data_IF_685756191820
#
_entry.id   IF_685756191820
#
_cell.length_a   1.000
_cell.length_b   1.000
_cell.length_c   1.000
_cell.angle_alpha   90.00
_cell.angle_beta   90.00
_cell.angle_gamma   90.00
#
_symmetry.space_group_name_H-M   'P 1'
#
loop_
_entity.id
_entity.type
_entity.pdbx_description
1 polymer ?
#
# COMPACT_ATOMS: atom_id res chain seq x y z
N UNK A 1 4.96 -7.24 -16.50
CA UNK A 1 5.00 -5.73 -16.44
C UNK A 1 6.78 -5.39 -16.34
N UNK A 2 6.97 -4.29 -17.11
CA UNK A 2 8.37 -4.11 -17.65
C UNK A 2 8.98 -2.87 -16.32
N UNK A 3 10.24 -2.89 -16.18
CA UNK A 3 10.98 -1.75 -15.39
C UNK A 3 12.29 -1.42 -16.38
N UNK A 4 12.45 0.13 -16.32
CA UNK A 4 13.46 0.49 -16.28
C UNK A 4 15.43 0.25 -15.31
N UNK A 5 16.03 0.65 -16.19
CA UNK A 5 17.55 1.05 -14.91
C UNK A 5 16.78 1.34 -13.66
N UNK A 6 16.51 1.96 -13.76
CA UNK A 6 15.89 2.77 -11.89
C UNK A 6 15.19 1.88 -11.48
N UNK A 7 14.45 0.39 -11.75
CA UNK A 7 14.00 -0.41 -11.42
C UNK A 7 12.11 0.54 -11.84
N UNK A 8 11.61 1.13 -11.99
CA UNK A 8 10.70 2.63 -12.20
C UNK A 8 10.10 1.56 -13.54
N UNK A 9 8.59 1.36 -12.83
CA UNK A 9 7.35 1.00 -14.37
C UNK A 9 7.69 1.60 -15.57
N UNK A 10 7.85 0.63 -16.43
CA UNK A 10 7.98 1.08 -17.98
C UNK A 10 6.62 1.23 -18.64
N UNK A 11 5.76 2.03 -19.08
CA UNK A 11 4.71 1.96 -19.92
C UNK A 11 3.32 2.43 -18.31
N UNK A 12 1.98 1.75 -19.50
CA UNK A 12 1.07 2.09 -18.49
C UNK A 12 0.76 1.05 -17.53
N UNK A 13 0.29 1.67 -15.99
CA UNK A 13 0.21 0.76 -15.07
C UNK A 13 -1.36 0.76 -14.95
N UNK A 14 -2.59 -0.18 -14.81
CA UNK A 14 -3.79 -0.87 -14.68
C UNK A 14 -4.00 -0.57 -13.23
N UNK A 15 -4.90 0.03 -12.73
CA UNK A 15 -5.28 0.17 -11.38
C UNK A 15 -5.87 -1.21 -10.84
N UNK A 16 -5.95 -1.18 -9.54
CA UNK A 16 -6.61 -2.73 -9.46
C UNK A 16 -7.99 -2.32 -8.93
N UNK A 17 -9.02 -3.25 -9.52
CA UNK A 17 -10.34 -2.87 -8.69
C UNK A 17 -10.23 -2.26 -7.52
N UNK A 18 -11.74 -1.84 -7.01
CA UNK A 18 -11.82 -1.67 -5.54
C UNK A 18 -11.95 -3.01 -4.88
N UNK A 19 -12.19 -4.31 -5.35
CA UNK A 19 -12.29 -5.48 -4.72
C UNK A 19 -11.48 -6.49 -4.83
N UNK A 20 -10.06 -5.79 -5.35
CA UNK A 20 -8.55 -6.55 -5.28
C UNK A 20 -7.29 -5.94 -4.73
N UNK A 21 -7.69 -4.56 -4.06
CA UNK A 21 -6.34 -4.17 -3.57
C UNK A 21 -6.67 -3.34 -2.88
N UNK A 22 -6.03 -2.75 -1.12
CA UNK A 22 -6.08 -2.23 0.04
C UNK A 22 -5.62 -0.82 -0.93
N UNK A 23 -5.86 0.08 -0.82
CA UNK A 23 -5.97 1.31 -1.11
C UNK A 23 -5.55 2.42 -0.01
N UNK A 24 -4.90 2.93 -0.08
CA UNK A 24 -4.32 3.64 0.30
C UNK A 24 -3.72 5.10 0.22
N UNK A 25 -4.41 6.07 1.15
CA UNK A 25 -4.55 7.79 0.62
C UNK A 25 -3.56 8.51 1.30
N UNK A 26 -2.54 8.87 0.74
CA UNK A 26 -0.95 9.69 0.73
C UNK A 26 -1.06 10.99 1.23
N UNK A 27 -0.99 11.71 1.60
CA UNK A 27 -0.58 13.23 1.35
C UNK A 27 0.72 13.66 0.91
N UNK A 28 1.89 13.09 0.88
CA UNK A 28 2.84 12.68 -0.21
C UNK A 28 2.18 12.78 -1.49
N UNK A 29 2.76 13.57 -2.65
CA UNK A 29 2.85 13.05 -3.64
C UNK A 29 3.84 12.64 -4.41
N UNK A 30 4.88 12.28 -4.01
CA UNK A 30 6.09 11.81 -4.64
C UNK A 30 5.63 10.44 -4.45
N UNK A 31 6.50 9.33 -5.91
CA UNK A 31 5.72 7.61 -6.20
C UNK A 31 7.12 7.46 -5.25
N UNK A 32 7.87 7.60 -4.44
CA UNK A 32 8.93 7.29 -4.19
C UNK A 32 8.50 5.66 -2.98
N UNK A 33 9.67 4.66 -3.27
CA UNK A 33 9.88 3.64 -2.62
C UNK A 33 10.93 3.21 -1.75
N UNK A 34 11.06 3.53 -0.50
CA UNK A 34 12.17 3.16 0.24
C UNK A 34 11.82 2.03 1.01
N UNK A 35 12.98 1.38 0.36
CA UNK A 35 12.85 -0.12 1.21
C UNK A 35 12.99 -0.16 2.28
N UNK A 36 14.44 0.62 2.96
CA UNK A 36 15.06 0.75 4.21
C UNK A 36 13.68 1.13 5.40
N UNK A 37 12.92 2.01 4.65
CA UNK A 37 11.93 2.84 5.85
C UNK A 37 10.66 1.56 6.18
N UNK A 38 10.50 1.04 4.69
CA UNK A 38 9.74 -0.10 4.69
C UNK A 38 10.07 -1.67 5.63
N UNK A 39 11.16 -1.61 5.43
CA UNK A 39 11.13 -3.06 5.86
C UNK A 39 12.21 -2.27 7.59
N UNK A 40 12.22 -1.29 8.28
CA UNK A 40 12.37 -1.38 9.21
C UNK A 40 11.02 -1.39 9.73
N UNK A 41 9.76 -0.43 9.50
CA UNK A 41 8.62 -0.53 9.82
C UNK A 41 8.30 -2.03 9.83
N UNK A 42 8.39 -2.61 8.89
CA UNK A 42 8.32 -4.40 8.87
C UNK A 42 8.44 -4.87 10.47
N UNK A 43 9.64 -5.03 10.42
CA UNK A 43 10.52 -5.20 11.66
C UNK A 43 10.06 -4.78 12.48
N UNK A 44 9.92 -3.72 13.00
CA UNK A 44 9.91 -2.99 14.65
C UNK A 44 8.89 -2.87 14.97
N UNK A 45 7.49 -3.05 14.03
CA UNK A 45 6.12 -3.22 14.55
C UNK A 45 5.13 -4.01 13.83
N UNK A 46 5.61 -4.96 12.83
CA UNK A 46 5.08 -5.94 12.61
C UNK A 46 5.22 -7.27 12.75
N UNK A 47 6.62 -7.69 13.15
CA UNK A 47 7.62 -8.89 13.38
C UNK A 47 7.48 -9.55 11.85
N UNK A 48 7.52 -8.80 11.03
CA UNK A 48 7.95 -9.14 9.87
C UNK A 48 9.27 -8.73 8.80
N UNK A 49 9.82 -9.47 7.82
CA UNK A 49 10.81 -9.19 6.84
C UNK A 49 9.79 -8.60 6.15
N UNK A 50 10.49 -7.73 5.03
CA UNK A 50 10.30 -7.27 3.88
C UNK A 50 11.44 -6.71 2.72
N UNK A 51 11.54 -7.12 1.42
CA UNK A 51 12.16 -7.06 0.75
C UNK A 51 11.85 -6.44 -0.58
N UNK A 52 11.91 -5.83 -1.53
CA UNK A 52 11.66 -4.98 -2.67
C UNK A 52 12.37 -6.00 -3.51
N UNK A 53 11.32 -6.88 -4.51
CA UNK A 53 12.07 -7.60 -5.45
C UNK A 53 12.65 -6.59 -6.68
N UNK A 54 11.66 -5.93 -7.35
CA UNK A 54 12.73 -4.95 -8.04
C UNK A 54 13.08 -3.63 -7.21
N UNK A 55 14.51 -3.13 -6.99
CA UNK A 55 15.76 -2.64 -6.65
C UNK A 55 15.39 -1.35 -6.85
N UNK A 56 14.60 -0.13 -6.49
CA UNK A 56 14.54 1.19 -6.85
C UNK A 56 15.78 2.25 -6.88
N UNK A 57 15.71 3.36 -7.60
CA UNK A 57 16.86 4.10 -7.77
C UNK A 57 16.33 5.46 -7.87
N UNK A 58 16.32 6.73 -7.62
CA UNK A 58 16.11 7.51 -7.63
C UNK A 58 16.50 8.82 -8.26
N UNK A 59 17.95 8.40 -9.32
CA UNK A 59 18.83 9.57 -9.58
C UNK A 59 18.14 10.80 -9.49
N UNK A 60 19.01 12.13 -9.58
CA UNK A 60 18.64 13.14 -8.88
C UNK A 60 17.21 13.54 -7.91
N UNK A 61 16.77 13.14 -7.15
CA UNK A 61 15.64 13.03 -6.47
C UNK A 61 14.13 12.95 -7.25
N UNK A 62 14.29 12.68 -8.89
CA UNK A 62 13.21 12.24 -9.73
C UNK A 62 12.50 11.01 -8.94
N UNK A 63 11.39 11.21 -8.90
CA UNK A 63 10.23 9.82 -9.21
C UNK A 63 9.19 10.17 -9.88
N UNK A 64 8.87 8.86 -10.60
CA UNK A 64 8.05 8.47 -11.58
C UNK A 64 6.15 9.32 -11.47
N UNK A 65 5.93 9.41 -12.39
CA UNK A 65 4.59 10.05 -12.37
C UNK A 65 3.77 8.78 -11.56
N UNK A 66 3.84 7.71 -12.32
CA UNK A 66 3.43 6.29 -11.67
C UNK A 66 4.06 4.93 -11.44
N UNK A 67 4.09 4.16 -10.29
CA UNK A 67 5.42 3.08 -10.03
C UNK A 67 4.31 1.89 -9.72
N UNK A 68 5.17 0.69 -9.04
CA UNK A 68 4.80 -0.64 -8.74
C UNK A 68 6.09 -1.07 -8.49
N UNK A 69 5.67 -2.12 -7.73
CA UNK A 69 6.89 -3.00 -7.06
C UNK A 69 6.23 -3.84 -6.48
N UNK A 70 6.97 -5.37 -6.39
CA UNK A 70 6.69 -6.51 -6.02
C UNK A 70 7.71 -6.68 -4.75
N UNK A 71 6.67 -6.89 -3.71
CA UNK A 71 7.06 -7.03 -2.34
C UNK A 71 6.95 -8.61 -1.92
N UNK A 72 8.45 -8.81 -1.01
CA UNK A 72 8.85 -10.26 -0.46
C UNK A 72 8.65 -9.76 0.53
N UNK A 73 7.62 -10.62 1.72
CA UNK A 73 6.93 -10.14 2.83
C UNK A 73 7.03 -11.31 3.47
N UNK A 74 7.34 -12.10 4.63
CA UNK A 74 7.50 -12.71 5.47
C UNK A 74 7.26 -12.84 6.89
N UNK A 75 6.58 -13.49 7.84
CA UNK A 75 6.67 -13.25 9.14
C UNK A 75 8.34 -13.43 9.32
N UNK A 76 8.83 -13.72 10.44
CA UNK A 76 10.30 -14.15 10.84
C UNK A 76 10.86 -15.18 10.66
N UNK A 77 11.46 -16.08 10.00
CA UNK A 77 11.97 -16.76 9.70
C UNK A 77 10.76 -17.57 9.10
N UNK A 78 9.60 -17.21 8.61
CA UNK A 78 8.66 -18.14 7.70
C UNK A 78 9.49 -17.94 6.20
N UNK A 79 8.66 -18.69 5.59
CA UNK A 79 8.53 -18.79 3.42
C UNK A 79 7.99 -17.21 3.28
N UNK A 80 8.41 -16.64 2.31
CA UNK A 80 8.14 -15.18 1.91
C UNK A 80 6.92 -15.40 0.52
N UNK A 81 5.58 -14.23 1.23
CA UNK A 81 4.68 -13.92 0.02
C UNK A 81 5.02 -12.98 -0.49
N UNK A 82 4.75 -13.07 -1.78
CA UNK A 82 4.69 -12.11 -3.01
C UNK A 82 3.49 -11.13 -3.13
N UNK A 83 3.96 -9.79 -2.80
CA UNK A 83 2.70 -8.98 -2.94
C UNK A 83 2.97 -7.85 -4.06
N UNK A 84 2.26 -7.38 -4.81
CA UNK A 84 2.38 -6.94 -5.78
C UNK A 84 1.61 -4.72 -5.22
N UNK A 85 2.50 -4.02 -5.01
CA UNK A 85 2.15 -2.74 -4.75
C UNK A 85 2.44 -1.85 -5.67
N UNK A 86 0.80 -0.99 -6.02
CA UNK A 86 0.91 0.12 -7.21
C UNK A 86 0.81 1.46 -6.49
N UNK A 87 1.15 2.38 -7.25
CA UNK A 87 1.30 3.95 -7.13
C UNK A 87 1.00 5.03 -8.22
N UNK A 88 -0.19 5.84 -7.65
CA UNK A 88 -0.59 6.95 -9.26
C UNK A 88 -0.99 8.16 -8.46
N UNK A 89 -1.25 9.54 -9.02
CA UNK A 89 -1.64 10.49 -8.61
C UNK A 89 -3.36 9.91 -8.13
N UNK A 90 -3.48 10.62 -7.09
CA UNK A 90 -5.06 10.58 -7.16
C UNK A 90 -6.09 10.69 -8.03
N UNK A 91 -5.47 12.09 -8.40
CA UNK A 91 -6.91 12.18 -9.70
C UNK A 91 -6.74 11.42 -10.74
N UNK A 92 -5.83 10.52 -10.98
CA UNK A 92 -6.01 9.40 -12.41
C UNK A 92 -6.52 7.87 -11.16
N UNK A 93 -6.66 8.20 -9.62
CA UNK A 93 -7.44 7.19 -9.34
C UNK A 93 -8.94 7.39 -8.79
N UNK A 94 -10.36 7.69 -9.77
CA UNK A 94 -10.83 8.65 -9.50
C UNK A 94 -11.99 7.24 -8.58
N UNK A 95 -11.52 5.73 -8.92
CA UNK A 95 -12.83 4.86 -8.04
C UNK A 95 -12.13 4.60 -6.66
N UNK A 96 -10.58 4.86 -6.54
CA UNK A 96 -10.32 4.62 -5.19
C UNK A 96 -10.14 5.57 -4.63
N UNK A 97 -10.45 6.99 -5.26
CA UNK A 97 -11.25 8.62 -4.33
C UNK A 97 -12.81 8.30 -3.74
N UNK A 98 -13.35 7.80 -4.93
CA UNK A 98 -14.86 7.34 -4.66
C UNK A 98 -15.16 6.04 -3.33
N UNK A 99 -14.33 5.23 -3.52
CA UNK A 99 -14.47 4.19 -2.30
C UNK A 99 -13.95 5.07 -1.04
N UNK A 100 -12.57 5.38 -1.39
CA UNK A 100 -12.27 6.35 0.23
C UNK A 100 -13.31 7.14 0.52
N UNK A 101 -13.80 8.34 0.06
CA UNK A 101 -15.41 9.07 0.23
C UNK A 101 -16.16 8.67 1.07
N UNK A 102 -16.60 7.40 -0.14
CA UNK A 102 -17.93 6.55 0.58
C UNK A 102 -17.67 6.14 2.41
N UNK A 103 -15.91 5.53 2.14
CA UNK A 103 -16.08 4.47 3.55
C UNK A 103 -15.54 6.40 4.54
N UNK A 104 -15.32 6.79 4.26
CA UNK A 104 -15.18 8.18 5.20
C UNK A 104 -16.44 8.64 5.80
N UNK A 105 -17.72 9.02 5.10
CA UNK A 105 -18.97 9.06 5.42
C UNK A 105 -19.48 7.98 6.28
N UNK A 106 -19.21 6.53 6.05
CA UNK A 106 -19.86 5.22 6.55
C UNK A 106 -19.42 5.40 8.40
N UNK A 107 -18.15 6.07 8.53
CA UNK A 107 -17.71 6.18 9.92
C UNK A 107 -18.20 7.74 10.42
N UNK A 108 -18.73 8.83 9.57
CA UNK A 108 -19.09 10.14 10.43
C UNK A 108 -17.94 11.18 9.94
N UNK A 109 -17.06 10.69 8.92
CA UNK A 109 -15.70 11.76 8.94
C UNK A 109 -14.84 11.53 10.13
N UNK A 110 -14.83 11.65 11.38
CA UNK A 110 -14.00 11.14 12.47
C UNK A 110 -12.29 11.63 12.06
N UNK A 111 -12.41 12.40 11.26
CA UNK A 111 -10.76 13.27 11.21
C UNK A 111 -10.37 11.99 9.85
N UNK A 112 -10.82 11.18 9.90
CA UNK A 112 -10.26 11.08 7.85
C UNK A 112 -11.09 11.68 6.90
N UNK A 113 -12.20 12.46 6.61
CA UNK A 113 -12.26 13.63 5.65
C UNK A 113 -11.36 14.40 5.65
N UNK A 114 -10.58 14.88 7.09
CA UNK A 114 -9.11 15.73 6.63
C UNK A 114 -8.00 15.19 6.16
N UNK A 115 -8.00 13.66 6.24
CA UNK A 115 -6.97 13.29 5.45
C UNK A 115 -7.31 13.13 4.37
N UNK A 116 -8.74 12.45 3.58
CA UNK A 116 -9.08 12.09 2.23
C UNK A 116 -8.57 13.85 1.44
N UNK A 117 -9.08 15.28 2.02
CA UNK A 117 -9.00 16.04 1.62
C UNK A 117 -7.53 16.79 1.28
N UNK A 118 -6.41 16.31 1.81
CA UNK A 118 -5.14 16.53 1.63
C UNK A 118 -4.09 15.31 1.08
N UNK A 119 -5.23 13.96 0.57
CA UNK A 119 -3.84 12.83 -0.21
C UNK A 119 -3.85 13.76 -1.66
N UNK A 120 -3.01 13.53 -2.13
CA UNK A 120 -2.53 13.44 -3.28
C UNK A 120 -1.96 12.24 -4.12
N UNK A 121 -1.74 11.28 -3.57
CA UNK A 121 -1.54 9.94 -3.84
C UNK A 121 -2.65 8.87 -3.52
N UNK A 122 -2.32 8.04 -4.76
CA UNK A 122 -2.89 6.54 -4.47
C UNK A 122 -2.24 5.38 -4.03
N UNK A 123 -1.94 4.81 -3.32
CA UNK A 123 -0.97 3.42 -3.21
C UNK A 123 -1.83 2.46 -3.10
N UNK A 124 -1.79 1.25 -4.31
CA UNK A 124 -2.81 0.31 -4.12
C UNK A 124 -1.61 -1.11 -3.42
N UNK A 125 -2.12 -2.18 -3.00
CA UNK A 125 -1.72 -3.58 -2.11
C UNK A 125 -2.54 -4.38 -2.72
N UNK A 126 -1.68 -5.50 -3.80
CA UNK A 126 -2.97 -6.40 -4.22
C UNK A 126 -3.28 -7.85 -3.32
N UNK A 127 -4.54 -8.21 -3.61
CA UNK A 127 -5.09 -9.26 -2.94
C UNK A 127 -5.73 -9.56 -4.07
N UNK A 128 -5.83 -11.01 -3.74
CA UNK A 128 -4.79 -11.94 -3.42
C UNK A 128 -3.23 -11.35 -4.11
N UNK A 129 -2.35 -12.13 -2.77
CA UNK A 129 -1.15 -12.11 -3.29
C UNK A 129 -0.39 -13.08 -4.74
N UNK A 130 0.44 -12.17 -5.05
CA UNK A 130 1.40 -13.17 -6.47
C UNK A 130 1.65 -13.87 -5.93
N UNK A 131 2.10 -14.47 -5.04
CA UNK A 131 2.85 -15.53 -4.72
C UNK A 131 2.97 -15.84 -3.24
N UNK A 132 3.30 -17.74 -2.78
CA UNK A 132 3.03 -17.56 -1.70
C UNK A 132 1.69 -17.88 -0.94
N UNK A 133 2.19 -18.24 0.51
CA UNK A 133 0.54 -19.13 1.38
C UNK A 133 -0.40 -18.25 2.01
N UNK A 134 0.56 -17.21 2.69
CA UNK A 134 0.18 -16.08 3.71
C UNK A 134 -0.51 -15.35 3.07
N UNK A 135 -1.95 -15.94 3.51
CA UNK A 135 -3.40 -14.98 2.75
C UNK A 135 -2.96 -13.73 3.71
N UNK A 136 -2.46 -13.24 4.89
CA UNK A 136 -2.36 -12.30 5.72
C UNK A 136 -1.37 -11.33 4.91
N UNK A 137 -0.44 -11.64 3.80
CA UNK A 137 0.66 -10.84 3.50
C UNK A 137 0.05 -9.63 2.71
N UNK A 138 -0.74 -9.17 1.94
CA UNK A 138 -1.22 -8.53 1.29
C UNK A 138 -1.57 -7.13 3.06
N UNK A 139 -2.42 -7.22 3.60
CA UNK A 139 -3.06 -6.91 5.05
C UNK A 139 -1.18 -6.63 5.51
N UNK A 140 -0.54 -7.82 5.54
CA UNK A 140 0.66 -6.97 6.13
C UNK A 140 1.42 -5.61 5.52
N UNK A 141 1.84 -5.98 4.42
CA UNK A 141 2.22 -4.70 3.47
C UNK A 141 1.30 -3.63 3.61
N UNK A 142 -0.20 -3.64 3.55
CA UNK A 142 -0.97 -2.28 3.69
C UNK A 142 -0.75 -1.61 5.03
N UNK A 143 -0.64 -2.95 5.80
CA UNK A 143 -0.93 -2.13 7.14
C UNK A 143 0.95 -1.28 7.69
N UNK A 144 2.15 -1.69 6.61
CA UNK A 144 3.79 -1.48 6.74
C UNK A 144 3.55 -0.12 6.16
N UNK A 145 3.08 0.34 5.01
CA UNK A 145 2.49 1.35 4.20
C UNK A 145 2.02 2.71 5.08
N UNK A 146 0.58 2.00 5.48
CA UNK A 146 -0.12 2.88 6.27
C UNK A 146 0.74 3.79 7.23
N UNK A 147 1.71 2.64 7.93
CA UNK A 147 2.89 3.42 9.44
C UNK A 147 3.64 4.31 7.86
N UNK A 148 4.12 3.83 7.47
CA UNK A 148 5.06 4.93 6.75
C UNK A 148 4.49 6.04 5.99
N UNK A 149 3.59 6.08 5.37
CA UNK A 149 2.83 6.95 4.35
C UNK A 149 2.15 7.71 5.41
N UNK A 150 1.90 7.73 6.62
CA UNK A 150 0.67 8.17 7.74
C UNK A 150 -0.92 8.28 6.96
N UNK A 151 -0.97 6.95 6.14
CA UNK A 151 -2.41 7.21 5.33
C UNK A 151 -3.49 6.19 5.58
N UNK A 152 -4.48 6.59 5.35
CA UNK A 152 -5.96 6.02 5.74
C UNK A 152 -6.16 4.67 4.84
N UNK A 153 -6.63 3.71 5.22
CA UNK A 153 -6.64 2.24 4.37
C UNK A 153 -8.13 1.82 4.14
N UNK A 154 -8.63 2.21 2.91
CA UNK A 154 -9.80 1.37 2.46
C UNK A 154 -9.23 0.03 1.86
N UNK A 155 -10.35 -0.92 2.52
CA UNK A 155 -10.07 -2.39 2.63
C UNK A 155 -10.80 -2.91 1.13
N UNK A 156 -10.39 -3.95 0.37
CA UNK A 156 -10.80 -4.39 -0.74
C UNK A 156 -12.88 -4.79 -0.41
N UNK A 157 -13.50 -4.68 -0.88
CA UNK A 157 -15.08 -4.47 -0.84
C UNK A 157 -15.88 -4.35 0.57
N UNK A 158 -14.96 -3.40 1.29
CA UNK A 158 -15.36 -3.12 2.54
C UNK A 158 -15.89 -1.86 2.71
N UNK A 159 -16.58 -1.20 3.09
CA UNK A 159 -17.58 -0.05 3.38
C UNK A 159 -16.64 0.99 4.65
N UNK A 160 -15.89 -0.06 5.55
CA UNK A 160 -14.96 0.61 6.51
C UNK A 160 -13.60 1.45 6.52
N UNK A 161 -13.57 2.19 6.06
CA UNK A 161 -12.01 2.79 6.21
C UNK A 161 -11.19 3.02 7.92
N UNK A 162 -9.79 2.65 7.70
CA UNK A 162 -9.29 2.44 9.51
C UNK A 162 -8.04 3.47 8.64
N UNK A 163 -6.78 3.43 10.21
CA UNK A 163 -5.93 3.69 9.58
C UNK A 163 -4.96 2.45 10.47
N UNK A 164 -3.46 2.68 10.67
CA UNK A 164 -2.82 1.78 11.22
C UNK A 164 -3.21 0.69 12.40
N UNK A 165 -3.65 1.49 12.97
CA UNK A 165 -3.87 0.96 14.42
C UNK A 165 -5.40 -0.42 13.90
N UNK A 166 -6.48 0.26 13.22
CA UNK A 166 -7.66 -0.69 12.43
C UNK A 166 -6.98 -1.67 11.66
N UNK A 167 -5.82 -1.45 11.30
CA UNK A 167 -4.74 -2.72 10.10
C UNK A 167 -3.99 -3.58 11.69
N UNK A 168 -3.72 -2.91 12.44
CA UNK A 168 -2.53 -4.09 13.42
C UNK A 168 -3.97 -4.69 14.30
N UNK A 169 -5.08 -4.43 14.04
CA UNK A 169 -6.21 -5.02 15.11
C UNK A 169 -6.95 -6.35 14.23
N UNK A 170 -6.84 -5.91 12.78
CA UNK A 170 -7.20 -6.82 12.07
C UNK A 170 -6.36 -8.16 11.58
N UNK A 171 -4.81 -8.11 11.64
CA UNK A 171 -3.72 -8.81 11.60
C UNK A 171 -3.84 -9.63 12.86
N UNK A 172 -3.64 -8.99 14.28
CA UNK A 172 -3.86 -9.59 15.34
C UNK A 172 -5.03 -10.98 15.73
N UNK A 173 -6.09 -10.24 15.09
CA UNK A 173 -7.76 -11.31 14.52
C UNK A 173 -7.11 -12.75 13.81
N UNK A 174 -6.26 -12.37 12.70
CA UNK A 174 -5.57 -13.32 11.98
C UNK A 174 -4.71 -13.77 12.59
N UNK A 175 -4.24 -13.99 13.84
CA UNK A 175 -3.08 -14.67 14.26
C UNK A 175 -2.15 -14.16 14.22
N UNK A 176 -1.51 -12.79 13.76
CA UNK A 176 -0.34 -11.82 13.65
C UNK A 176 0.33 -11.63 15.12
#
# INVERSE_FOLDING_TARGET
MEFDDNGWVSGRIELLPASHGWSLLSPEPEARIEEHRWAHQARVFFGAELALVQKKSYPSGATPMVDAVEVDVARAGGAPSRVLVLTVPLDRAPEVRAAAAAGVRAIGGRGFDALLARARRAWQVREPQVAGDDARAPLTVAAILAAVLLAPVVPPGEATIFGVKGARERLSRAGL
#
